data_IF_120324512943
#
_entry.id   IF_120324512943
#
_cell.length_a   1.000
_cell.length_b   1.000
_cell.length_c   1.000
_cell.angle_alpha   90.00
_cell.angle_beta   90.00
_cell.angle_gamma   90.00
#
_symmetry.space_group_name_H-M   'P 1'
#
loop_
_entity.id
_entity.type
_entity.pdbx_description
1 polymer ?
#
# COMPACT_ATOMS: atom_id res chain seq x y z
N UNK A 1 8.11 -14.17 17.29
CA UNK A 1 8.26 -13.51 15.74
C UNK A 1 6.95 -12.46 15.47
N UNK A 2 6.85 -11.55 15.24
CA UNK A 2 5.98 -10.61 14.80
C UNK A 2 5.22 -10.76 13.76
N UNK A 3 4.01 -10.89 14.00
CA UNK A 3 3.31 -11.02 12.80
C UNK A 3 3.62 -9.85 11.37
N UNK A 4 3.32 -10.07 10.30
CA UNK A 4 3.57 -9.46 9.44
C UNK A 4 1.87 -8.49 8.86
N UNK A 5 1.89 -7.55 8.65
CA UNK A 5 0.54 -6.35 8.46
C UNK A 5 0.59 -6.30 6.53
N UNK A 6 -0.63 -6.77 6.26
CA UNK A 6 -0.78 -6.73 4.62
C UNK A 6 -1.22 -4.97 4.78
N UNK A 7 -0.52 -4.22 4.08
CA UNK A 7 -0.82 -2.82 3.87
C UNK A 7 -1.32 -2.12 2.30
N UNK A 8 -2.29 -1.44 1.94
CA UNK A 8 -2.80 -1.29 0.83
C UNK A 8 -1.75 -0.39 -0.06
N UNK A 9 -1.27 -0.82 -1.48
CA UNK A 9 0.00 -0.17 -2.14
C UNK A 9 0.07 1.51 -1.72
N UNK A 10 -1.13 2.31 -1.98
CA UNK A 10 -1.75 3.45 -2.02
C UNK A 10 -1.16 3.90 -1.01
N UNK A 11 -1.43 3.33 0.11
CA UNK A 11 -0.79 3.83 1.97
C UNK A 11 0.42 4.24 2.06
N UNK A 12 1.22 3.18 0.73
CA UNK A 12 2.84 3.37 1.00
C UNK A 12 3.26 4.30 0.28
N UNK A 13 2.48 4.77 -0.58
CA UNK A 13 3.33 6.00 -1.67
C UNK A 13 2.68 5.25 -2.97
N UNK A 14 2.62 4.31 -3.45
CA UNK A 14 2.51 3.77 -4.76
C UNK A 14 1.15 4.57 -5.79
N UNK A 15 1.23 4.78 -6.77
CA UNK A 15 0.89 5.29 -7.30
C UNK A 15 -0.67 5.09 -8.33
N UNK A 16 -1.21 3.78 -7.13
CA UNK A 16 -1.85 2.60 -7.64
C UNK A 16 -3.77 3.13 -7.69
N UNK A 17 -3.70 4.08 -7.17
CA UNK A 17 -5.25 4.71 -7.37
C UNK A 17 -6.07 4.44 -8.38
N UNK A 18 -7.12 4.21 -8.88
CA UNK A 18 -8.40 4.51 -9.77
C UNK A 18 -7.59 5.73 -10.59
N UNK A 19 -7.53 6.71 -9.95
CA UNK A 19 -6.95 8.38 -11.07
C UNK A 19 -5.65 8.60 -10.77
N UNK A 20 -4.61 7.48 -10.57
CA UNK A 20 -3.04 7.01 -11.15
C UNK A 20 -2.51 8.20 -9.73
N UNK A 21 -3.44 8.58 -8.72
CA UNK A 21 -2.74 8.90 -7.91
C UNK A 21 -2.11 8.15 -6.58
N UNK A 22 -1.55 8.36 -5.29
CA UNK A 22 -1.19 7.67 -4.24
C UNK A 22 -1.92 8.42 -3.46
N UNK A 23 -2.31 7.62 -1.37
CA UNK A 23 -2.33 8.10 -0.56
C UNK A 23 -1.78 8.27 1.01
N UNK A 24 -0.69 8.69 -0.09
CA UNK A 24 0.66 8.48 1.22
C UNK A 24 -0.13 9.39 1.93
N UNK A 25 -0.01 8.73 3.65
CA UNK A 25 -0.13 9.31 4.88
C UNK A 25 0.37 8.81 5.88
N UNK A 26 1.96 8.12 5.91
CA UNK A 26 2.05 7.93 7.12
C UNK A 26 1.56 8.27 8.41
N UNK A 27 0.74 7.50 8.79
CA UNK A 27 0.56 7.25 10.26
C UNK A 27 2.27 6.49 10.90
N UNK A 28 2.56 7.54 12.23
CA UNK A 28 3.75 7.36 12.78
C UNK A 28 3.34 5.72 13.03
N UNK A 29 2.33 5.10 13.49
CA UNK A 29 2.10 3.70 13.49
C UNK A 29 3.23 2.74 11.85
N UNK A 30 2.77 3.35 11.06
CA UNK A 30 2.99 2.87 9.57
C UNK A 30 4.63 2.72 9.89
N UNK A 31 5.01 3.74 10.26
CA UNK A 31 6.45 4.48 10.16
C UNK A 31 6.84 3.70 11.02
N UNK A 32 6.67 3.12 12.34
CA UNK A 32 7.20 1.85 13.05
C UNK A 32 7.37 0.54 12.25
N UNK A 33 6.05 -0.06 12.18
CA UNK A 33 5.73 -1.25 11.64
C UNK A 33 7.07 -1.54 10.08
N UNK A 34 7.01 0.00 9.77
CA UNK A 34 7.98 -0.63 7.96
C UNK A 34 9.47 -0.75 8.98
N UNK A 35 9.68 0.18 10.08
CA UNK A 35 11.51 -0.03 10.26
C UNK A 35 11.57 -1.38 11.31
N UNK A 36 10.46 -1.80 12.03
CA UNK A 36 10.03 -3.60 12.15
C UNK A 36 10.30 -4.93 10.98
N UNK A 37 9.85 -4.20 9.56
CA UNK A 37 9.94 -5.19 8.45
C UNK A 37 8.85 -5.93 8.25
N UNK A 38 7.79 -5.82 9.06
CA UNK A 38 6.26 -6.33 9.23
C UNK A 38 5.49 -6.11 7.94
N UNK A 39 5.84 -5.34 7.30
CA UNK A 39 4.44 -4.55 6.23
C UNK A 39 4.67 -5.43 5.10
N UNK A 40 3.84 -5.85 4.32
CA UNK A 40 3.59 -6.41 3.18
C UNK A 40 2.89 -5.55 2.48
N UNK A 41 2.94 -4.83 0.73
CA UNK A 41 2.55 -4.52 0.28
C UNK A 41 1.54 -5.05 -0.53
N UNK A 42 0.50 -4.44 -0.83
CA UNK A 42 -0.04 -4.84 -1.61
C UNK A 42 -1.53 -4.21 -2.80
N UNK A 43 -1.91 -4.60 -3.67
CA UNK A 43 -2.86 -3.32 -4.68
C UNK A 43 -3.75 -4.78 -5.19
N UNK A 44 -5.09 -5.16 -4.35
CA UNK A 44 -5.87 -6.30 -4.74
C UNK A 44 -6.04 -5.63 -6.58
N UNK A 45 -6.07 -4.80 -7.20
CA UNK A 45 -6.64 -4.54 -8.43
C UNK A 45 -5.97 -4.31 -9.37
N UNK A 46 -4.75 -4.28 -9.03
CA UNK A 46 -3.57 -4.07 -10.31
C UNK A 46 -3.44 -6.35 -10.35
N UNK A 47 -3.30 -6.55 -8.89
CA UNK A 47 -3.27 -8.46 -9.23
C UNK A 47 -4.08 -8.76 -9.95
N UNK A 48 -5.53 -8.25 -9.77
CA UNK A 48 -6.63 -8.57 -10.29
C UNK A 48 -6.50 -8.18 -12.19
N UNK A 49 -5.13 -7.68 -12.53
CA UNK A 49 -5.11 -7.47 -13.54
C UNK A 49 -6.00 -5.90 -14.53
N UNK A 50 -6.17 -5.16 -13.52
CA UNK A 50 -7.05 -3.74 -14.14
C UNK A 50 -6.09 -2.94 -14.08
N UNK A 51 -6.20 -1.94 -15.00
CA UNK A 51 -4.91 -0.98 -15.60
C UNK A 51 -4.90 0.28 -14.54
N UNK A 52 -4.52 1.34 -14.63
CA UNK A 52 -4.09 2.63 -14.13
C UNK A 52 -4.25 3.31 -14.99
N UNK A 53 -4.97 4.62 -15.22
CA UNK A 53 -6.25 4.63 -14.54
C UNK A 53 -7.47 4.05 -15.01
N UNK A 54 -8.17 3.88 -13.96
CA UNK A 54 -9.55 2.62 -14.43
C UNK A 54 -11.23 3.76 -14.18
N UNK A 55 -11.56 3.44 -14.65
CA UNK A 55 -13.07 4.17 -13.85
C UNK A 55 -13.87 3.35 -13.29
#
# INVERSE_FOLDING_TARGET
MKDKILVSACLMGFQVRYNGSHKARLANALSRWQSEGRLVTHCPELAAGLPIPRL
#
